data_IF_247548698107
#
_entry.id   IF_247548698107
#
_cell.length_a   1.000
_cell.length_b   1.000
_cell.length_c   1.000
_cell.angle_alpha   90.00
_cell.angle_beta   90.00
_cell.angle_gamma   90.00
#
_symmetry.space_group_name_H-M   'P 1'
#
loop_
_entity.id
_entity.type
_entity.pdbx_description
1 polymer ?
#
# COMPACT_ATOMS: atom_id res chain seq x y z
N UNK A 1 -44.52 23.89 -31.68
CA UNK A 1 -44.33 23.09 -30.70
C UNK A 1 -45.29 22.46 -29.54
N UNK A 2 -46.18 21.62 -29.38
CA UNK A 2 -46.98 21.16 -28.30
C UNK A 2 -46.58 22.03 -26.73
N UNK A 3 -47.17 22.79 -26.11
CA UNK A 3 -46.52 23.09 -24.50
C UNK A 3 -46.35 22.22 -23.65
N UNK A 4 -46.79 20.91 -23.82
CA UNK A 4 -46.62 19.82 -23.02
C UNK A 4 -45.57 19.44 -23.42
N UNK A 5 -45.02 18.97 -24.07
CA UNK A 5 -43.22 18.50 -25.06
C UNK A 5 -42.10 19.73 -24.39
N UNK A 6 -42.25 20.60 -25.10
CA UNK A 6 -41.68 21.79 -24.14
C UNK A 6 -41.33 21.93 -22.99
N UNK A 7 -42.25 21.65 -22.23
CA UNK A 7 -42.15 21.88 -20.73
C UNK A 7 -41.29 20.32 -20.21
N UNK A 8 -41.71 19.13 -20.77
CA UNK A 8 -41.48 17.63 -20.96
C UNK A 8 -39.57 17.96 -21.14
N UNK A 9 -39.08 18.85 -21.76
CA UNK A 9 -37.88 18.64 -22.57
C UNK A 9 -37.03 19.94 -21.85
N UNK A 10 -37.27 20.76 -20.85
CA UNK A 10 -37.13 21.88 -20.11
C UNK A 10 -37.10 21.42 -18.92
N UNK A 11 -37.36 20.48 -18.09
CA UNK A 11 -37.57 19.88 -17.05
C UNK A 11 -36.56 18.66 -16.77
N UNK A 12 -36.30 17.90 -18.22
CA UNK A 12 -35.20 17.41 -18.18
C UNK A 12 -33.79 17.80 -18.26
N UNK A 13 -33.95 18.65 -19.22
CA UNK A 13 -32.92 19.62 -18.92
C UNK A 13 -31.99 20.08 -17.44
N UNK A 14 -33.38 20.90 -16.77
CA UNK A 14 -33.22 21.14 -15.66
C UNK A 14 -32.74 19.95 -14.42
N UNK A 15 -33.45 19.04 -14.90
CA UNK A 15 -32.58 17.79 -14.32
C UNK A 15 -31.75 17.48 -14.20
N UNK A 16 -31.14 17.28 -15.51
CA UNK A 16 -29.49 17.22 -16.16
C UNK A 16 -28.55 18.40 -15.14
N UNK A 17 -28.95 19.47 -14.99
CA UNK A 17 -27.75 20.12 -14.38
C UNK A 17 -27.48 20.20 -12.88
N UNK A 18 -28.79 19.99 -12.54
CA UNK A 18 -28.74 19.83 -11.06
C UNK A 18 -28.19 18.64 -10.50
N UNK A 19 -28.50 17.50 -11.28
CA UNK A 19 -27.48 15.89 -11.57
C UNK A 19 -26.22 16.83 -11.45
N UNK A 20 -25.87 17.19 -12.91
CA UNK A 20 -24.07 17.56 -12.97
C UNK A 20 -23.80 18.73 -11.84
N UNK A 21 -24.37 19.43 -11.40
CA UNK A 21 -24.13 20.15 -9.81
C UNK A 21 -23.87 19.45 -8.50
N UNK A 22 -24.62 18.47 -8.74
CA UNK A 22 -24.55 17.46 -7.83
C UNK A 22 -23.18 16.39 -7.70
N UNK A 23 -23.09 16.30 -8.84
CA UNK A 23 -21.51 15.57 -9.33
C UNK A 23 -20.45 16.41 -9.15
N UNK A 24 -20.09 17.21 -9.50
CA UNK A 24 -19.19 18.71 -9.52
C UNK A 24 -19.55 18.78 -7.26
N UNK A 25 -19.94 18.60 -6.88
CA UNK A 25 -19.92 19.34 -5.46
C UNK A 25 -19.61 17.85 -4.47
N UNK A 26 -19.52 16.76 -5.55
CA UNK A 26 -19.24 15.37 -5.03
C UNK A 26 -17.85 14.92 -5.28
N UNK A 27 -17.64 15.25 -5.94
CA UNK A 27 -16.01 14.78 -6.49
C UNK A 27 -15.31 15.60 -6.45
N UNK A 28 -14.18 15.02 -5.43
CA UNK A 28 -12.96 15.34 -4.78
C UNK A 28 -11.71 14.85 -5.69
N UNK A 29 -11.29 16.19 -6.87
CA UNK A 29 -10.15 15.91 -7.61
C UNK A 29 -8.45 14.86 -6.61
N UNK A 30 -8.34 13.90 -6.89
CA UNK A 30 -7.12 13.73 -6.02
C UNK A 30 -5.93 13.74 -6.74
N UNK A 31 -4.68 13.50 -5.97
CA UNK A 31 -3.11 14.20 -6.37
C UNK A 31 -3.01 13.19 -7.85
N UNK A 32 -3.58 12.12 -7.75
CA UNK A 32 -3.39 10.57 -9.06
C UNK A 32 -4.04 10.95 -10.01
N UNK A 33 -5.42 11.90 -9.86
CA UNK A 33 -6.00 12.25 -11.30
C UNK A 33 -5.45 13.26 -12.09
N UNK A 34 -4.05 14.19 -11.75
CA UNK A 34 -3.65 15.04 -12.10
C UNK A 34 -2.25 14.50 -13.39
N UNK A 35 -2.19 15.89 -14.47
CA UNK A 35 -1.00 15.31 -15.58
C UNK A 35 -0.12 15.01 -14.59
N UNK A 36 1.13 14.38 -15.25
CA UNK A 36 2.30 13.50 -14.82
C UNK A 36 3.18 14.93 -14.00
N UNK A 37 3.04 16.07 -14.94
CA UNK A 37 3.77 17.44 -14.44
C UNK A 37 3.33 18.24 -13.20
N UNK A 38 2.17 18.10 -13.11
CA UNK A 38 1.20 18.87 -11.93
C UNK A 38 1.45 17.83 -10.91
N UNK A 39 1.53 16.75 -11.02
CA UNK A 39 1.51 16.15 -10.21
C UNK A 39 2.73 15.47 -9.91
N UNK A 40 4.06 15.54 -10.60
CA UNK A 40 5.44 16.01 -9.79
C UNK A 40 5.77 17.35 -9.36
N UNK A 41 5.16 18.41 -9.66
CA UNK A 41 5.07 19.40 -9.06
C UNK A 41 4.87 19.46 -8.07
N UNK A 42 2.99 18.95 -8.01
CA UNK A 42 2.78 19.06 -6.28
C UNK A 42 3.40 18.24 -5.35
N UNK A 43 3.75 16.81 -5.65
CA UNK A 43 4.41 15.89 -4.99
C UNK A 43 5.99 16.85 -4.60
N UNK A 44 6.51 17.48 -5.56
CA UNK A 44 8.03 17.89 -4.90
C UNK A 44 7.55 19.18 -4.12
N UNK A 45 6.54 19.84 -4.04
CA UNK A 45 5.98 21.05 -2.99
C UNK A 45 5.59 20.24 -1.82
N UNK A 46 4.77 19.20 -1.65
CA UNK A 46 4.45 18.25 -0.50
C UNK A 46 5.59 17.70 -0.11
N UNK A 47 7.07 17.77 -0.47
CA UNK A 47 8.21 17.40 0.53
C UNK A 47 8.79 18.74 1.67
N UNK A 48 8.39 20.04 1.31
CA UNK A 48 8.31 21.17 2.24
C UNK A 48 7.33 20.46 3.36
N UNK A 49 6.34 20.31 3.23
CA UNK A 49 5.29 19.85 4.42
C UNK A 49 5.22 18.67 5.35
N UNK A 50 5.70 17.58 5.07
CA UNK A 50 6.16 16.33 5.41
C UNK A 50 7.29 16.38 6.98
N UNK A 51 6.65 15.92 7.58
CA UNK A 51 7.49 15.85 9.00
C UNK A 51 7.52 14.50 9.35
N UNK A 52 8.89 14.86 10.05
CA UNK A 52 8.90 13.05 10.72
C UNK A 52 8.13 12.85 11.63
N UNK A 53 7.45 11.27 11.84
CA UNK A 53 6.95 10.65 12.71
C UNK A 53 5.38 10.49 12.02
N UNK A 54 5.11 11.77 11.01
CA UNK A 54 3.64 11.68 10.29
C UNK A 54 3.30 9.93 9.97
N UNK A 55 2.08 9.69 10.26
CA UNK A 55 1.50 8.33 9.62
C UNK A 55 1.19 8.37 8.71
N UNK A 56 1.56 7.08 8.31
CA UNK A 56 1.35 6.43 6.60
C UNK A 56 0.26 7.46 5.71
N UNK A 57 -1.06 6.75 6.77
CA UNK A 57 -2.69 7.44 6.35
C UNK A 57 -2.49 8.82 6.05
N UNK A 58 -1.43 9.60 6.70
CA UNK A 58 -1.77 11.25 6.49
C UNK A 58 -1.06 11.93 5.11
N UNK A 59 -0.17 11.03 5.30
CA UNK A 59 1.13 10.75 3.48
C UNK A 59 0.12 10.46 2.74
N UNK A 60 -0.49 9.57 2.53
CA UNK A 60 -1.43 8.83 1.25
C UNK A 60 -1.99 9.87 1.05
N UNK A 61 -3.11 10.93 1.98
CA UNK A 61 -4.45 11.09 2.11
C UNK A 61 -3.74 13.01 1.81
N UNK A 62 -2.49 13.27 1.97
CA UNK A 62 -2.15 14.26 1.05
C UNK A 62 -1.41 14.19 -0.39
N UNK A 63 -0.41 13.39 -0.38
CA UNK A 63 -0.05 12.79 -1.65
C UNK A 63 -0.47 11.92 -2.65
N UNK A 64 -1.79 11.44 -2.29
CA UNK A 64 -2.34 10.67 -2.69
C UNK A 64 -1.48 8.93 -2.89
N UNK A 65 -1.86 8.12 -4.03
CA UNK A 65 -0.91 6.67 -4.14
C UNK A 65 0.66 7.03 -4.48
N UNK A 66 1.63 6.15 -3.95
CA UNK A 66 2.61 6.59 -3.81
C UNK A 66 2.51 5.87 -5.87
N UNK A 67 3.86 5.87 -6.53
CA UNK A 67 4.07 5.36 -8.05
C UNK A 67 4.76 3.75 -7.61
N UNK A 68 5.54 3.78 -6.68
CA UNK A 68 6.19 2.50 -6.47
C UNK A 68 6.45 2.44 -4.46
N UNK A 69 6.37 0.88 -4.32
CA UNK A 69 6.15 0.78 -3.17
C UNK A 69 6.58 -0.84 -2.71
N UNK A 70 7.70 -0.88 -1.50
CA UNK A 70 8.37 -1.96 -0.99
C UNK A 70 7.89 -1.82 0.57
N UNK A 71 8.20 -3.21 1.22
CA UNK A 71 8.22 -3.32 2.20
C UNK A 71 8.88 -4.39 3.27
N UNK A 72 9.57 -4.43 4.10
CA UNK A 72 10.54 -5.50 4.90
C UNK A 72 9.68 -5.70 6.01
N UNK A 73 9.34 -6.63 6.39
CA UNK A 73 9.22 -7.08 8.18
C UNK A 73 10.35 -7.34 8.61
N UNK A 74 10.59 -7.58 10.52
CA UNK A 74 12.14 -7.36 10.82
C UNK A 74 11.46 -7.78 11.91
N UNK A 75 11.80 -8.93 13.05
CA UNK A 75 11.82 -8.91 14.48
C UNK A 75 11.10 -8.05 15.33
N UNK A 76 11.42 -6.96 14.89
CA UNK A 76 11.27 -5.67 15.77
C UNK A 76 10.17 -4.54 15.44
N UNK A 77 9.83 -4.35 13.98
CA UNK A 77 9.95 -3.31 13.09
C UNK A 77 9.06 -3.73 12.25
N UNK A 78 7.99 -3.06 11.00
CA UNK A 78 7.44 -3.17 10.37
C UNK A 78 8.17 -2.09 9.04
N UNK A 79 8.66 -2.21 8.21
CA UNK A 79 9.34 -1.05 6.89
C UNK A 79 8.98 -0.66 5.74
N UNK A 80 8.30 0.44 5.70
CA UNK A 80 7.74 0.39 4.35
C UNK A 80 8.30 1.74 3.35
N UNK A 81 9.13 1.29 2.13
CA UNK A 81 8.98 2.95 1.79
C UNK A 81 8.32 2.72 0.47
N UNK A 82 8.12 4.50 0.42
CA UNK A 82 7.21 4.79 -0.75
C UNK A 82 7.73 5.79 -1.60
N UNK A 83 7.67 5.73 -2.93
CA UNK A 83 8.18 6.57 -4.23
C UNK A 83 7.22 7.10 -4.46
N UNK A 84 7.26 8.65 -4.63
CA UNK A 84 6.60 9.45 -5.37
C UNK A 84 6.83 10.21 -6.40
N UNK A 85 7.35 10.19 -7.51
CA UNK A 85 7.64 11.28 -8.60
C UNK A 85 7.63 12.61 -8.52
N UNK A 86 8.75 13.38 -8.13
CA UNK A 86 9.06 14.68 -8.00
C UNK A 86 10.11 15.13 -8.32
N UNK A 87 10.55 14.97 -9.28
CA UNK A 87 11.12 15.50 -10.84
C UNK A 87 11.19 14.93 -11.83
N UNK A 88 11.87 15.27 -13.20
CA UNK A 88 11.72 14.61 -14.30
C UNK A 88 13.46 14.08 -14.57
N UNK A 89 13.85 13.20 -15.47
CA UNK A 89 14.88 12.89 -16.08
C UNK A 89 14.62 12.22 -17.87
N UNK A 90 13.55 11.82 -18.02
CA UNK A 90 13.12 11.19 -19.45
C UNK A 90 11.40 11.71 -19.56
N UNK A 91 11.43 11.98 -20.92
CA UNK A 91 10.24 11.83 -21.41
C UNK A 91 9.74 10.77 -22.27
N UNK A 92 9.80 9.84 -21.58
CA UNK A 92 10.04 8.62 -22.46
C UNK A 92 8.30 7.93 -22.41
N UNK A 93 7.58 8.51 -21.29
CA UNK A 93 6.31 8.29 -20.71
C UNK A 93 5.95 6.82 -19.63
N UNK A 94 7.29 6.68 -19.10
CA UNK A 94 7.54 5.70 -18.13
C UNK A 94 8.26 6.26 -16.80
N UNK A 95 7.51 6.61 -15.76
CA UNK A 95 8.24 6.59 -14.61
C UNK A 95 9.06 5.49 -14.01
N UNK A 96 10.32 6.23 -13.52
CA UNK A 96 11.05 5.40 -13.19
C UNK A 96 11.93 5.76 -11.34
N UNK A 97 12.29 4.60 -10.90
CA UNK A 97 12.62 5.44 -9.42
C UNK A 97 13.54 6.31 -9.27
N UNK A 98 14.53 7.16 -9.42
CA UNK A 98 15.14 7.91 -10.72
C UNK A 98 14.87 8.95 -10.43
N UNK A 99 13.42 9.10 -11.36
CA UNK A 99 12.88 10.14 -10.99
C UNK A 99 11.76 10.73 -9.53
N UNK A 100 11.94 9.55 -8.27
CA UNK A 100 11.32 9.82 -7.39
C UNK A 100 12.31 10.28 -6.35
N UNK A 101 11.16 10.49 -4.71
CA UNK A 101 11.72 10.66 -3.74
C UNK A 101 11.91 9.71 -2.89
N UNK A 102 12.38 8.76 -2.12
CA UNK A 102 11.66 7.64 -1.60
C UNK A 102 11.40 8.37 -0.15
N UNK A 103 10.49 7.87 0.65
CA UNK A 103 9.77 8.06 1.67
C UNK A 103 10.12 6.72 2.79
N UNK A 104 10.48 6.60 3.71
CA UNK A 104 11.13 5.47 4.77
C UNK A 104 9.69 5.67 6.14
N UNK A 105 8.93 4.44 5.90
CA UNK A 105 8.44 4.45 7.31
C UNK A 105 8.56 3.42 7.92
N UNK A 106 8.20 3.36 9.22
CA UNK A 106 8.96 2.58 10.09
C UNK A 106 7.64 2.26 11.06
N UNK A 107 6.84 1.04 11.56
CA UNK A 107 5.72 1.16 11.88
C UNK A 107 4.79 2.05 11.46
N UNK A 108 4.67 2.26 10.18
CA UNK A 108 3.51 3.14 9.77
C UNK A 108 4.09 4.89 10.13
N UNK A 109 4.84 4.88 10.68
CA UNK A 109 5.45 6.29 10.65
C UNK A 109 6.67 6.76 9.77
N UNK A 110 6.76 7.86 9.10
CA UNK A 110 7.70 8.65 8.33
C UNK A 110 9.18 8.54 9.31
N UNK A 111 9.95 7.92 9.19
CA UNK A 111 11.04 8.15 9.58
C UNK A 111 12.49 8.80 8.77
N UNK A 112 12.24 8.80 7.59
CA UNK A 112 13.02 9.47 6.66
C UNK A 112 13.00 9.88 4.85
N UNK A 113 13.29 10.53 4.22
CA UNK A 113 13.05 11.02 2.89
C UNK A 113 14.46 11.29 2.30
N UNK A 114 14.34 10.97 1.04
CA UNK A 114 15.46 11.80 0.25
C UNK A 114 16.37 10.77 -0.28
N UNK A 115 16.97 10.66 -1.30
CA UNK A 115 17.90 9.61 -2.64
C UNK A 115 17.88 8.87 -1.60
N UNK A 116 19.27 9.15 -0.68
CA UNK A 116 20.04 8.10 0.24
C UNK A 116 19.35 6.79 1.12
N UNK A 117 17.91 7.64 1.01
CA UNK A 117 16.68 6.56 1.97
C UNK A 117 16.46 5.25 1.30
N UNK A 118 16.81 5.28 0.19
CA UNK A 118 16.72 3.64 -0.10
C UNK A 118 17.67 2.72 0.02
N UNK A 119 19.04 3.18 0.30
CA UNK A 119 20.01 2.52 0.28
C UNK A 119 19.58 1.78 1.87
N UNK A 120 19.42 2.85 2.91
CA UNK A 120 19.21 2.94 3.86
C UNK A 120 18.28 1.84 4.31
N UNK A 121 16.80 1.74 3.28
CA UNK A 121 16.04 0.74 3.63
C UNK A 121 16.31 -0.65 3.10
N UNK A 122 17.50 -0.82 2.11
CA UNK A 122 17.97 -1.87 1.21
C UNK A 122 18.78 -2.98 2.72
N UNK A 123 19.81 -2.10 3.26
CA UNK A 123 20.30 -2.17 4.44
C UNK A 123 19.48 -3.09 5.81
N UNK A 124 18.18 -3.07 5.77
CA UNK A 124 17.37 -3.50 6.69
C UNK A 124 17.30 -5.09 6.52
N UNK A 125 17.61 -5.83 7.60
CA UNK A 125 17.81 -7.10 7.57
C UNK A 125 16.39 -7.71 7.99
N UNK A 126 16.08 -8.56 7.06
CA UNK A 126 14.44 -9.39 6.80
C UNK A 126 14.92 -10.49 7.40
N UNK A 127 13.51 -10.57 8.34
CA UNK A 127 13.06 -11.69 9.10
C UNK A 127 13.77 -13.42 9.07
N UNK A 128 14.94 -13.96 9.96
CA UNK A 128 15.56 -14.56 9.32
C UNK A 128 14.71 -16.18 9.46
N UNK A 129 13.70 -16.31 10.14
CA UNK A 129 12.78 -17.49 10.24
C UNK A 129 11.42 -17.43 10.27
N UNK A 130 11.39 -17.53 8.38
CA UNK A 130 9.98 -17.09 8.17
C UNK A 130 9.48 -18.24 7.75
N UNK A 131 10.20 -19.64 7.77
CA UNK A 131 9.75 -21.24 7.59
C UNK A 131 9.51 -21.44 9.23
N UNK A 132 8.30 -21.46 9.61
CA UNK A 132 8.35 -22.74 11.01
C UNK A 132 8.66 -24.15 10.28
N UNK A 133 9.67 -24.62 10.72
CA UNK A 133 10.22 -26.33 10.55
C UNK A 133 8.39 -27.08 10.54
N UNK A 134 8.24 -27.08 9.66
CA UNK A 134 6.92 -28.37 9.54
C UNK A 134 6.75 -28.80 10.96
N UNK A 135 5.60 -29.02 11.63
CA UNK A 135 5.77 -29.69 12.84
C UNK A 135 5.68 -30.66 13.08
N UNK A 136 7.14 -31.36 13.62
CA UNK A 136 7.14 -32.39 14.34
C UNK A 136 6.27 -33.97 13.83
N UNK A 137 6.61 -34.55 12.45
CA UNK A 137 6.07 -35.69 12.25
C UNK A 137 5.39 -36.23 13.35
N UNK A 138 3.97 -36.26 13.80
CA UNK A 138 3.39 -36.67 14.64
C UNK A 138 3.75 -38.36 14.90
N UNK A 139 4.81 -38.62 15.85
CA UNK A 139 5.35 -39.76 16.29
C UNK A 139 4.31 -40.78 16.28
N UNK A 140 4.13 -41.61 14.92
CA UNK A 140 2.99 -42.33 15.37
C UNK A 140 3.37 -43.47 16.51
N UNK A 141 2.90 -43.08 17.63
CA UNK A 141 3.19 -44.60 18.70
C UNK A 141 2.39 -45.87 18.15
N UNK A 142 3.35 -46.80 18.25
CA UNK A 142 3.83 -48.06 18.01
C UNK A 142 3.11 -48.31 19.36
N UNK A 143 1.46 -48.77 19.33
CA UNK A 143 1.20 -49.72 20.18
C UNK A 143 0.56 -50.85 19.68
N UNK A 144 1.32 -51.73 20.33
CA UNK A 144 0.29 -53.12 21.22
C UNK A 144 1.04 -54.31 20.27
N UNK A 145 2.26 -54.96 20.53
CA UNK A 145 2.57 -55.61 21.44
C UNK A 145 1.47 -57.01 20.99
N UNK A 146 2.07 -58.30 20.14
CA UNK A 146 0.73 -59.37 20.15
C UNK A 146 1.82 -60.63 20.68
N UNK A 147 2.36 -60.73 22.19
CA UNK A 147 2.00 -62.18 22.23
C UNK A 147 3.19 -63.43 21.96
N UNK A 148 3.92 -64.06 22.52
CA UNK A 148 4.17 -65.10 23.34
C UNK A 148 4.63 -65.44 24.32
N UNK A 149 4.65 -66.82 24.88
CA UNK A 149 4.04 -67.23 26.32
C UNK A 149 4.85 -67.60 27.14
N UNK A 150 3.85 -68.10 28.63
CA UNK A 150 4.33 -69.19 29.90
C UNK A 150 5.21 -68.75 30.79
N UNK A 151 4.76 -68.92 31.80
CA UNK A 151 5.86 -70.29 33.03
C UNK A 151 4.46 -70.62 33.78
N UNK A 152 4.61 -72.04 33.86
CA UNK A 152 4.11 -72.29 35.02
C UNK A 152 4.20 -72.31 36.40
N UNK A 153 3.77 -72.71 37.30
CA UNK A 153 3.92 -72.91 38.79
C UNK A 153 2.53 -72.60 39.91
N UNK A 154 1.99 -73.20 40.43
CA UNK A 154 1.91 -74.32 41.13
C UNK A 154 0.49 -74.57 42.28
N UNK A 155 0.05 -75.77 41.96
CA UNK A 155 -0.27 -76.36 42.88
C UNK A 155 -1.23 -77.79 41.85
#
# INVERSE_FOLDING_TARGET
MNSKMSFIIASMFIAYIVFAIAVVMVYEPKPEDRSWQERQEFNHNMLSEINIGQPIENIRKLMGRADFTEAKATDNANFQIMFYRTHHVKSDGITTKDECTPLLFKDGKLIAWGQETYDQFLQIPILNNVIPASPPAVAETDSDDHKTPLSEGEK
#
